data_IF_762068371326
#
_entry.id   IF_762068371326
#
_cell.length_a   1.000
_cell.length_b   1.000
_cell.length_c   1.000
_cell.angle_alpha   90.00
_cell.angle_beta   90.00
_cell.angle_gamma   90.00
#
_symmetry.space_group_name_H-M   'P 1'
#
loop_
_entity.id
_entity.type
_entity.pdbx_description
1 polymer ?
#
# COMPACT_ATOMS: atom_id res chain seq x y z
N UNK A 1 27.07 2.89 78.81
CA UNK A 1 26.27 3.83 78.15
C UNK A 1 25.40 3.04 77.25
N UNK A 2 23.97 2.75 77.40
CA UNK A 2 23.58 2.12 75.89
C UNK A 2 22.49 3.34 74.86
N UNK A 3 23.01 3.36 73.88
CA UNK A 3 22.45 3.94 73.00
C UNK A 3 21.19 3.07 72.68
N UNK A 4 20.02 4.06 73.26
CA UNK A 4 18.86 4.08 72.84
C UNK A 4 18.06 4.43 71.59
N UNK A 5 18.22 3.46 70.82
CA UNK A 5 17.14 4.06 68.95
C UNK A 5 16.46 4.07 69.16
N UNK A 6 15.65 5.88 68.79
CA UNK A 6 14.28 5.65 68.86
C UNK A 6 13.08 5.22 68.19
N UNK A 7 12.46 3.97 68.31
CA UNK A 7 11.63 3.64 67.71
C UNK A 7 10.65 4.50 67.24
N UNK A 8 10.64 4.86 65.62
CA UNK A 8 9.93 5.92 64.58
C UNK A 8 8.33 5.55 64.75
N UNK A 9 7.21 6.54 65.45
CA UNK A 9 6.08 6.05 65.05
C UNK A 9 5.41 5.58 64.45
N UNK A 10 4.86 4.54 64.38
CA UNK A 10 3.86 4.02 62.84
C UNK A 10 3.22 5.25 62.42
N UNK A 11 2.52 6.19 62.74
CA UNK A 11 2.05 7.30 61.81
C UNK A 11 3.43 7.75 61.02
N UNK A 12 4.41 7.85 61.57
CA UNK A 12 5.56 8.77 60.93
C UNK A 12 5.98 7.98 59.89
N UNK A 13 6.09 6.66 60.30
CA UNK A 13 6.83 5.71 59.20
C UNK A 13 5.71 6.06 57.97
N UNK A 14 4.83 5.84 58.14
CA UNK A 14 3.93 5.84 56.88
C UNK A 14 3.91 7.49 56.21
N UNK A 15 4.07 8.29 56.93
CA UNK A 15 3.98 9.84 56.18
C UNK A 15 5.29 9.76 55.27
N UNK A 16 6.40 9.13 56.23
CA UNK A 16 7.66 8.87 55.33
C UNK A 16 7.63 8.16 54.41
N UNK A 17 7.05 7.02 54.24
CA UNK A 17 6.52 6.02 53.36
C UNK A 17 6.28 6.78 52.15
N UNK A 18 4.90 7.52 52.24
CA UNK A 18 4.09 8.29 51.29
C UNK A 18 5.26 9.53 50.83
N UNK A 19 5.54 10.58 51.99
CA UNK A 19 6.63 11.24 51.16
C UNK A 19 7.66 10.90 49.87
N UNK A 20 8.33 9.35 50.52
CA UNK A 20 9.18 8.97 49.40
C UNK A 20 8.45 8.43 47.83
N UNK A 21 7.41 7.92 48.05
CA UNK A 21 6.33 7.55 46.65
C UNK A 21 6.18 8.72 46.10
N UNK A 22 5.67 9.91 46.67
CA UNK A 22 5.61 10.94 46.04
C UNK A 22 6.75 11.63 45.32
N UNK A 23 7.74 11.63 46.15
CA UNK A 23 9.40 11.83 45.34
C UNK A 23 9.57 11.40 44.30
N UNK A 24 9.46 9.87 44.47
CA UNK A 24 9.73 8.88 43.43
C UNK A 24 9.26 9.02 42.18
N UNK A 25 7.84 9.39 42.19
CA UNK A 25 6.36 10.09 41.13
C UNK A 25 6.87 11.17 40.55
N UNK A 26 7.52 11.98 41.00
CA UNK A 26 7.99 13.32 40.68
C UNK A 26 9.21 13.06 39.86
N UNK A 27 10.13 12.55 40.75
CA UNK A 27 11.86 12.19 39.78
C UNK A 27 11.03 11.15 38.52
N UNK A 28 9.98 10.38 38.40
CA UNK A 28 10.06 9.53 37.52
C UNK A 28 9.31 10.24 36.21
N UNK A 29 8.58 11.12 36.47
CA UNK A 29 7.83 12.45 35.90
C UNK A 29 8.41 13.54 34.86
N UNK A 30 9.49 13.71 36.09
CA UNK A 30 10.46 14.65 35.56
C UNK A 30 11.67 14.17 34.61
N UNK A 31 12.22 12.93 35.07
CA UNK A 31 12.78 11.76 33.96
C UNK A 31 12.25 11.85 32.66
N UNK A 32 10.83 11.16 32.70
CA UNK A 32 9.95 10.94 31.56
C UNK A 32 9.79 12.07 30.61
N UNK A 33 9.75 13.34 31.22
CA UNK A 33 9.39 14.43 30.48
C UNK A 33 11.01 15.39 30.20
N UNK A 34 12.48 14.62 30.92
CA UNK A 34 13.60 15.31 30.39
C UNK A 34 14.34 14.68 29.22
N UNK A 35 13.49 13.40 29.34
CA UNK A 35 14.53 12.11 28.38
C UNK A 35 13.34 11.77 27.81
N UNK A 36 11.99 12.20 27.43
CA UNK A 36 11.38 11.23 26.27
C UNK A 36 12.41 12.19 25.25
N UNK A 37 12.01 11.21 24.49
CA UNK A 37 13.12 11.67 22.91
C UNK A 37 11.90 12.41 22.51
N UNK A 38 12.61 13.99 22.24
CA UNK A 38 11.91 14.78 21.69
C UNK A 38 11.93 14.65 20.16
N UNK A 39 10.21 15.17 19.49
CA UNK A 39 10.00 14.49 17.73
C UNK A 39 11.77 15.24 17.08
N UNK A 40 11.90 15.07 16.58
CA UNK A 40 13.51 15.66 15.46
C UNK A 40 12.27 16.28 14.31
N UNK A 41 12.88 18.11 14.14
CA UNK A 41 12.59 18.47 12.84
C UNK A 41 13.58 17.88 11.52
N UNK A 42 12.54 17.39 10.82
CA UNK A 42 13.33 16.85 9.62
C UNK A 42 12.26 16.25 8.22
N UNK A 43 10.86 16.62 8.39
CA UNK A 43 10.05 16.45 7.79
C UNK A 43 9.35 17.44 7.37
N UNK A 44 9.58 17.64 5.97
CA UNK A 44 8.78 19.08 5.38
C UNK A 44 7.82 18.64 4.61
N UNK A 45 6.17 19.26 4.99
CA UNK A 45 5.31 18.69 4.01
C UNK A 45 4.45 20.50 3.29
N UNK A 46 4.09 19.45 2.05
CA UNK A 46 3.73 20.75 0.54
C UNK A 46 2.43 20.33 0.94
N UNK A 47 1.23 21.46 0.96
CA UNK A 47 -0.30 20.79 0.51
C UNK A 47 -0.81 20.91 -0.90
N UNK A 48 -1.37 19.91 -0.80
CA UNK A 48 -1.69 19.87 -2.21
C UNK A 48 -2.81 20.35 -2.81
N UNK A 49 -3.14 21.45 -3.74
CA UNK A 49 -4.44 22.39 -4.27
C UNK A 49 -5.53 21.10 -4.56
N UNK A 50 -5.54 20.30 -3.72
CA UNK A 50 -6.54 19.11 -4.84
C UNK A 50 -7.60 18.77 -3.11
N UNK A 51 -8.69 18.20 -2.64
CA UNK A 51 -9.50 17.98 -1.98
C UNK A 51 -8.68 16.57 -1.80
N UNK A 52 -9.15 15.61 -0.62
CA UNK A 52 -9.28 14.00 -0.53
C UNK A 52 -10.30 13.07 -1.65
N UNK A 53 -9.52 12.71 -1.98
CA UNK A 53 -10.56 11.84 -3.03
C UNK A 53 -9.43 10.36 -2.89
N UNK A 54 -10.71 9.12 -2.77
CA UNK A 54 -9.97 7.79 -3.25
C UNK A 54 -9.65 7.40 -4.47
N UNK A 55 -9.50 8.61 -4.92
CA UNK A 55 -8.78 8.92 -6.70
C UNK A 55 -7.06 9.25 -6.81
N UNK A 56 -6.88 9.63 -5.45
CA UNK A 56 -5.33 9.81 -5.33
C UNK A 56 -4.28 8.79 -5.69
N UNK A 57 -3.51 8.89 -6.36
CA UNK A 57 -2.51 8.23 -6.90
C UNK A 57 -1.24 8.23 -6.86
N UNK A 58 -0.10 7.85 -6.38
CA UNK A 58 1.35 7.88 -6.38
C UNK A 58 1.28 8.01 -8.65
N UNK A 59 2.41 8.96 -8.79
CA UNK A 59 2.96 8.89 -10.25
C UNK A 59 4.03 9.03 -10.73
N UNK A 60 4.81 8.13 -10.10
CA UNK A 60 6.52 8.11 -10.47
C UNK A 60 6.50 9.26 -9.26
N UNK A 61 7.25 10.72 -8.94
CA UNK A 61 7.17 11.71 -9.05
C UNK A 61 6.34 12.65 -8.51
N UNK A 62 4.80 12.29 -9.24
CA UNK A 62 4.40 13.03 -9.12
C UNK A 62 2.69 12.65 -8.64
N UNK A 63 1.44 13.42 -8.40
CA UNK A 63 0.46 12.71 -7.88
C UNK A 63 -0.58 13.33 -9.08
N UNK A 64 -1.31 11.98 -9.19
CA UNK A 64 -2.69 11.98 -10.01
C UNK A 64 -4.05 12.22 -9.46
N UNK A 65 -4.87 13.04 -9.68
CA UNK A 65 -5.75 13.40 -8.90
C UNK A 65 -7.29 13.88 -9.82
N UNK A 66 -8.17 12.97 -9.71
CA UNK A 66 -9.63 12.53 -10.56
C UNK A 66 -10.59 13.52 -10.16
N UNK A 67 -10.62 14.97 -10.51
CA UNK A 67 -12.08 15.30 -9.70
C UNK A 67 -13.71 15.20 -9.73
N UNK A 68 -13.59 13.92 -11.08
CA UNK A 68 -15.02 13.58 -11.48
C UNK A 68 -15.51 13.97 -12.73
N UNK A 69 -14.23 14.76 -13.71
CA UNK A 69 -14.28 15.53 -14.96
C UNK A 69 -12.93 15.54 -15.37
N UNK A 70 -11.90 15.18 -15.04
CA UNK A 70 -10.42 15.58 -15.69
C UNK A 70 -9.56 15.24 -14.50
N UNK A 71 -8.69 14.15 -15.09
CA UNK A 71 -7.29 13.69 -14.29
C UNK A 71 -6.40 14.45 -14.61
N UNK A 72 -5.87 15.03 -13.54
CA UNK A 72 -4.56 15.96 -12.95
C UNK A 72 -3.75 15.55 -12.59
N UNK A 73 -2.67 15.72 -13.30
CA UNK A 73 -1.10 15.35 -12.37
C UNK A 73 -0.53 16.91 -12.06
N UNK A 74 -0.28 16.61 -10.68
CA UNK A 74 0.48 17.44 -10.10
C UNK A 74 2.11 17.10 -9.83
N UNK A 75 3.15 18.16 -9.52
CA UNK A 75 4.10 17.68 -8.92
C UNK A 75 4.02 17.33 -6.97
N UNK A 76 5.13 16.49 -6.51
CA UNK A 76 5.13 16.74 -5.22
C UNK A 76 4.84 17.88 -4.50
N UNK A 77 4.97 18.78 -4.88
CA UNK A 77 5.20 20.40 -4.47
C UNK A 77 4.00 20.83 -4.46
N UNK A 78 2.88 20.65 -5.37
CA UNK A 78 1.37 20.99 -5.59
C UNK A 78 1.20 21.42 -6.51
N UNK A 79 2.65 21.69 -7.87
CA UNK A 79 2.21 22.44 -8.95
C UNK A 79 1.47 21.52 -9.79
N UNK A 80 0.61 21.78 -10.46
CA UNK A 80 -0.33 21.45 -11.32
C UNK A 80 0.63 21.25 -12.73
N UNK A 81 1.45 20.14 -13.59
CA UNK A 81 1.86 20.21 -14.89
C UNK A 81 0.69 19.54 -16.07
N UNK A 82 -0.23 18.97 -16.06
CA UNK A 82 -1.24 19.00 -16.93
C UNK A 82 -2.76 18.38 -16.44
N UNK A 83 -3.54 18.48 -17.11
CA UNK A 83 -4.92 17.93 -16.91
C UNK A 83 -5.12 17.59 -18.13
N UNK A 84 -5.99 16.48 -18.01
CA UNK A 84 -7.07 15.64 -19.27
C UNK A 84 -8.14 15.37 -19.04
N UNK A 85 -8.91 16.25 -20.29
CA UNK A 85 -10.35 16.09 -19.87
C UNK A 85 -11.00 14.72 -20.35
N UNK A 86 -11.28 13.79 -19.05
CA UNK A 86 -11.62 12.27 -19.33
C UNK A 86 -13.30 12.51 -19.61
N UNK A 87 -14.22 13.48 -19.18
CA UNK A 87 -15.24 12.93 -18.65
C UNK A 87 -15.81 12.76 -17.15
N UNK A 88 -17.18 12.61 -17.20
CA UNK A 88 -17.61 12.27 -15.70
C UNK A 88 -18.10 10.88 -15.78
N UNK A 89 -17.82 10.11 -14.73
CA UNK A 89 -17.88 7.89 -14.24
C UNK A 89 -16.55 7.76 -15.45
N UNK A 90 -15.47 8.65 -15.24
CA UNK A 90 -14.25 7.46 -15.78
C UNK A 90 -13.80 6.96 -14.45
N UNK A 91 -12.22 6.24 -15.40
CA UNK A 91 -11.79 5.98 -14.27
C UNK A 91 -10.36 5.41 -14.65
N UNK A 92 -9.30 5.19 -14.10
CA UNK A 92 -7.87 5.46 -14.51
C UNK A 92 -7.20 4.51 -13.39
N UNK A 93 -6.01 3.93 -14.10
CA UNK A 93 -4.73 3.41 -13.75
C UNK A 93 -3.57 3.79 -13.82
N UNK A 94 -2.38 3.97 -13.61
CA UNK A 94 -1.18 4.17 -13.84
C UNK A 94 -0.33 3.21 -13.30
N UNK A 95 1.03 3.08 -14.73
CA UNK A 95 2.14 2.42 -14.09
C UNK A 95 2.99 3.14 -13.72
N UNK A 96 4.44 2.89 -13.59
CA UNK A 96 5.23 4.03 -13.28
C UNK A 96 5.51 5.54 -14.26
N UNK A 97 5.52 5.28 -15.64
CA UNK A 97 5.18 5.86 -16.71
C UNK A 97 3.93 6.34 -17.65
N UNK A 98 2.85 5.06 -17.67
CA UNK A 98 1.86 5.46 -18.39
C UNK A 98 0.60 5.35 -17.97
N UNK A 99 -0.30 5.65 -18.60
CA UNK A 99 -1.92 5.92 -17.61
C UNK A 99 -2.76 5.56 -18.57
N UNK A 100 -3.34 4.36 -18.14
CA UNK A 100 -4.64 4.30 -19.03
C UNK A 100 -6.06 4.94 -18.43
N UNK A 101 -6.87 5.76 -18.77
CA UNK A 101 -7.78 6.41 -18.33
C UNK A 101 -8.98 5.43 -19.01
N UNK A 102 -10.21 5.56 -18.85
CA UNK A 102 -11.25 5.50 -19.91
C UNK A 102 -12.80 5.94 -19.10
N UNK A 103 -13.78 6.22 -20.15
CA UNK A 103 -15.11 6.63 -19.86
C UNK A 103 -16.35 6.03 -20.57
N UNK A 104 -17.35 4.79 -20.65
CA UNK A 104 -17.84 4.35 -20.80
C UNK A 104 -17.26 3.17 -21.66
N UNK A 105 -17.27 3.35 -22.86
CA UNK A 105 -16.44 2.11 -23.75
C UNK A 105 -15.63 2.69 -24.33
N UNK A 106 -15.32 4.31 -24.43
CA UNK A 106 -13.57 4.52 -24.94
C UNK A 106 -12.50 4.56 -23.53
N UNK A 107 -11.47 3.87 -24.30
CA UNK A 107 -10.02 3.84 -23.40
C UNK A 107 -9.39 4.34 -24.22
N UNK A 108 -9.00 5.05 -23.07
CA UNK A 108 -7.29 6.45 -23.42
C UNK A 108 -6.16 5.56 -22.84
N UNK A 109 -4.82 5.84 -23.67
CA UNK A 109 -3.35 5.27 -23.61
C UNK A 109 -3.07 6.91 -22.81
N UNK A 110 -2.32 7.02 -22.29
CA UNK A 110 -1.52 8.90 -21.69
C UNK A 110 0.04 8.37 -21.19
N UNK A 111 0.88 9.31 -21.72
CA UNK A 111 2.10 9.06 -21.38
C UNK A 111 2.58 10.16 -20.29
N UNK A 112 3.46 10.00 -19.99
CA UNK A 112 3.86 10.81 -18.38
C UNK A 112 3.58 12.34 -18.26
N UNK A 113 2.98 13.13 -19.97
CA UNK A 113 3.19 14.79 -19.92
C UNK A 113 1.87 15.16 -20.45
N UNK A 114 0.81 13.34 -19.66
CA UNK A 114 -0.36 13.91 -20.34
C UNK A 114 -1.16 13.74 -21.42
N UNK A 115 -0.29 13.55 -22.46
CA UNK A 115 -0.73 13.27 -24.17
C UNK A 115 -1.27 12.03 -24.20
N UNK A 116 -2.77 11.88 -24.95
CA UNK A 116 -3.12 10.86 -25.16
C UNK A 116 -2.11 10.21 -26.48
N UNK A 117 -2.03 9.28 -26.51
CA UNK A 117 -0.83 8.57 -26.98
C UNK A 117 -1.68 7.25 -28.08
N UNK A 118 -3.17 7.14 -27.50
CA UNK A 118 -3.96 6.01 -28.04
C UNK A 118 -5.60 6.18 -27.62
N UNK A 119 -6.13 5.98 -28.32
CA UNK A 119 -7.85 6.18 -27.69
C UNK A 119 -8.10 5.00 -28.43
N UNK A 120 -9.32 4.17 -28.19
CA UNK A 120 -10.19 3.73 -28.86
C UNK A 120 -11.68 3.48 -28.24
N UNK A 121 -12.74 3.05 -28.82
CA UNK A 121 -13.88 2.39 -28.47
C UNK A 121 -13.96 1.24 -28.81
N UNK A 122 -14.32 0.71 -27.50
CA UNK A 122 -13.78 -0.89 -27.35
C UNK A 122 -16.14 -1.85 -27.66
N UNK A 123 -16.17 -0.75 -27.56
CA UNK A 123 -18.06 -1.18 -28.30
C UNK A 123 -18.88 -1.51 -27.14
N UNK A 124 -18.43 -1.78 -25.80
CA UNK A 124 -19.28 -2.60 -25.06
C UNK A 124 -18.54 -1.43 -23.66
N UNK A 125 -19.05 -1.31 -22.56
CA UNK A 125 -19.09 -0.64 -21.15
C UNK A 125 -17.38 -1.35 -21.02
N UNK A 126 -16.26 -0.15 -20.43
CA UNK A 126 -15.86 -0.31 -19.71
C UNK A 126 -15.62 -0.63 -18.08
N UNK A 127 -15.98 -1.78 -17.31
CA UNK A 127 -15.80 -1.99 -15.71
C UNK A 127 -14.55 -1.31 -15.35
N UNK A 128 -12.93 -1.84 -15.30
CA UNK A 128 -11.90 -1.38 -15.39
C UNK A 128 -10.54 -1.63 -16.39
N UNK A 129 -9.89 -0.65 -16.02
CA UNK A 129 -8.28 -1.20 -17.23
C UNK A 129 -7.12 -0.91 -16.06
N UNK A 130 -6.25 -1.50 -16.85
CA UNK A 130 -4.62 -1.67 -16.11
C UNK A 130 -3.57 -1.92 -16.93
N UNK A 131 -2.58 -0.65 -16.94
CA UNK A 131 -1.72 -0.56 -17.78
C UNK A 131 -0.17 -1.24 -17.17
N UNK A 132 0.65 -2.13 -18.09
CA UNK A 132 1.88 -2.43 -17.40
C UNK A 132 2.68 -1.50 -18.27
N UNK A 133 4.57 -2.14 -18.13
CA UNK A 133 4.96 -1.54 -19.21
C UNK A 133 5.34 -1.77 -20.56
N UNK A 134 4.70 -2.39 -20.91
CA UNK A 134 4.21 -2.88 -22.62
C UNK A 134 2.93 -2.97 -22.84
N UNK A 135 1.52 -3.53 -22.45
CA UNK A 135 0.61 -3.69 -22.28
C UNK A 135 -0.33 -3.13 -21.87
N UNK A 136 -1.60 -2.79 -22.20
CA UNK A 136 -3.01 -2.12 -21.52
C UNK A 136 -3.89 -3.57 -21.92
N UNK A 137 -4.93 -3.90 -21.05
CA UNK A 137 -5.61 -4.92 -20.31
C UNK A 137 -6.79 -3.94 -20.39
N UNK A 138 -8.21 -4.29 -20.71
CA UNK A 138 -9.33 -3.87 -20.29
C UNK A 138 -10.15 -4.88 -20.19
N UNK A 139 -10.95 -4.83 -19.03
CA UNK A 139 -12.47 -5.57 -18.74
C UNK A 139 -13.30 -4.86 -19.24
N UNK A 140 -14.13 -5.78 -20.29
CA UNK A 140 -15.61 -5.10 -20.63
C UNK A 140 -16.54 -5.90 -20.59
N UNK A 141 -17.85 -5.14 -20.83
CA UNK A 141 -19.26 -6.30 -20.90
C UNK A 141 -19.65 -6.32 -19.51
N UNK A 142 -20.81 -7.16 -19.26
CA UNK A 142 -21.32 -7.54 -18.37
C UNK A 142 -20.36 -8.25 -16.95
N UNK A 143 -21.06 -7.93 -15.72
CA UNK A 143 -19.88 -8.68 -14.49
C UNK A 143 -20.30 -9.80 -14.46
N UNK A 144 -20.87 -10.54 -15.15
CA UNK A 144 -21.16 -12.01 -15.25
C UNK A 144 -20.48 -13.00 -15.89
N UNK A 145 -20.34 -12.30 -17.30
CA UNK A 145 -19.45 -12.23 -18.65
C UNK A 145 -18.78 -11.09 -19.43
N UNK A 146 -17.55 -11.16 -18.26
CA UNK A 146 -16.83 -10.15 -18.69
C UNK A 146 -15.78 -10.17 -19.84
N UNK A 147 -15.94 -9.99 -20.67
CA UNK A 147 -14.27 -9.76 -21.88
C UNK A 147 -13.24 -9.30 -21.57
N UNK A 148 -12.01 -9.53 -21.59
CA UNK A 148 -10.76 -9.18 -21.34
C UNK A 148 -10.14 -8.71 -22.83
N UNK A 149 -9.76 -7.37 -22.92
CA UNK A 149 -9.20 -7.40 -24.38
C UNK A 149 -7.81 -6.95 -23.69
N UNK A 150 -6.13 -7.22 -24.15
CA UNK A 150 -5.48 -7.02 -24.64
C UNK A 150 -4.86 -6.17 -25.87
N UNK A 151 -4.14 -5.23 -25.46
CA UNK A 151 -3.36 -4.02 -26.09
C UNK A 151 -1.92 -3.65 -25.54
N UNK A 152 -1.25 -3.46 -26.99
CA UNK A 152 -0.16 -3.03 -26.63
C UNK A 152 -0.28 -1.24 -26.74
N UNK A 153 0.69 -0.47 -26.66
CA UNK A 153 0.42 0.91 -26.27
C UNK A 153 0.24 1.78 -27.54
N UNK A 154 0.54 1.23 -28.43
CA UNK A 154 0.45 1.37 -30.08
C UNK A 154 -1.13 1.75 -30.23
N UNK A 155 -2.19 0.64 -29.22
CA UNK A 155 -3.22 0.41 -29.49
C UNK A 155 -3.36 -1.66 -30.67
N UNK A 156 -2.38 -1.70 -30.55
CA UNK A 156 -2.10 -3.31 -31.59
C UNK A 156 -2.57 -4.49 -30.14
N UNK A 157 -3.68 -5.12 -31.33
CA UNK A 157 -4.76 -6.35 -30.55
C UNK A 157 -3.46 -7.24 -30.30
N UNK A 158 -3.40 -7.53 -29.17
CA UNK A 158 -2.83 -8.60 -28.36
C UNK A 158 -3.39 -9.68 -28.24
N UNK A 159 -4.33 -9.59 -27.47
CA UNK A 159 -4.92 -11.17 -26.63
C UNK A 159 -6.18 -10.39 -26.61
N UNK A 160 -7.69 -11.46 -26.86
CA UNK A 160 -8.73 -11.43 -26.49
C UNK A 160 -9.05 -12.82 -25.87
N UNK A 161 -10.04 -12.55 -24.75
CA UNK A 161 -10.76 -13.53 -24.25
C UNK A 161 -11.79 -13.63 -23.34
N UNK A 162 -13.03 -14.15 -23.83
CA UNK A 162 -14.16 -14.18 -22.99
C UNK A 162 -14.81 -15.70 -22.35
N UNK A 163 -14.32 -16.41 -22.82
CA UNK A 163 -15.12 -17.95 -22.82
C UNK A 163 -14.41 -18.25 -21.17
N UNK A 164 -13.39 -18.16 -20.83
CA UNK A 164 -12.56 -18.73 -19.54
C UNK A 164 -13.17 -17.53 -18.35
N UNK A 165 -14.08 -16.54 -19.20
CA UNK A 165 -14.27 -16.22 -17.82
C UNK A 165 -16.24 -15.86 -17.29
N UNK A 166 -16.78 -16.69 -18.29
CA UNK A 166 -18.21 -17.28 -17.96
C UNK A 166 -18.42 -17.45 -16.65
N UNK A 167 -19.52 -16.73 -16.01
CA UNK A 167 -19.70 -16.77 -14.57
C UNK A 167 -18.43 -17.36 -13.69
N UNK A 168 -17.74 -16.33 -13.83
CA UNK A 168 -16.33 -15.88 -13.03
C UNK A 168 -16.75 -14.28 -12.78
N UNK A 169 -16.89 -13.51 -11.58
CA UNK A 169 -15.89 -12.12 -11.36
C UNK A 169 -14.82 -11.67 -11.88
N UNK A 170 -14.47 -11.19 -12.69
CA UNK A 170 -13.12 -10.32 -12.36
C UNK A 170 -12.73 -9.48 -11.75
N UNK A 171 -12.05 -9.53 -10.91
CA UNK A 171 -11.77 -8.73 -9.62
C UNK A 171 -10.65 -7.79 -10.36
N UNK A 172 -9.64 -8.70 -10.63
CA UNK A 172 -8.38 -7.61 -10.74
C UNK A 172 -7.19 -8.30 -12.22
N UNK A 173 -6.94 -8.03 -12.73
CA UNK A 173 -5.70 -8.53 -13.80
C UNK A 173 -4.38 -7.28 -14.13
N UNK A 174 -2.95 -7.98 -14.19
CA UNK A 174 -2.33 -7.08 -13.84
C UNK A 174 -1.06 -7.72 -14.75
N UNK A 175 0.09 -6.63 -14.76
CA UNK A 175 1.43 -7.37 -15.89
C UNK A 175 2.47 -7.94 -14.91
N UNK A 176 3.33 -8.61 -14.59
CA UNK A 176 4.70 -9.13 -14.62
C UNK A 176 5.55 -9.34 -15.63
N UNK A 177 6.79 -10.21 -15.01
CA UNK A 177 7.83 -10.14 -15.56
C UNK A 177 8.93 -8.95 -15.51
N UNK A 178 9.88 -9.65 -16.34
CA UNK A 178 10.99 -8.58 -16.34
C UNK A 178 10.31 -7.82 -16.94
N UNK A 179 10.11 -7.05 -18.45
CA UNK A 179 9.73 -6.59 -19.28
C UNK A 179 7.97 -6.44 -19.26
N UNK A 180 7.43 -6.98 -18.16
CA UNK A 180 5.81 -7.11 -18.38
C UNK A 180 5.18 -8.04 -19.43
N UNK A 181 6.18 -8.44 -19.59
CA UNK A 181 5.77 -9.73 -20.36
C UNK A 181 4.41 -10.81 -20.61
N UNK A 182 4.67 -10.90 -19.18
CA UNK A 182 3.39 -11.90 -18.43
C UNK A 182 2.32 -11.13 -18.20
N UNK A 183 1.02 -11.79 -17.98
CA UNK A 183 -0.31 -11.11 -17.37
C UNK A 183 -0.92 -12.07 -16.45
N UNK A 184 -1.30 -11.80 -15.50
CA UNK A 184 -2.13 -12.43 -14.40
C UNK A 184 -3.90 -12.10 -14.50
N UNK A 185 -4.58 -12.91 -14.44
CA UNK A 185 -6.22 -12.24 -13.99
C UNK A 185 -6.56 -13.05 -12.87
N UNK A 186 -7.02 -12.17 -11.97
CA UNK A 186 -8.38 -12.82 -10.55
C UNK A 186 -9.23 -12.97 -11.01
N UNK A 187 -9.93 -13.81 -11.09
CA UNK A 187 -11.31 -14.25 -10.65
C UNK A 187 -12.00 -15.06 -9.58
N UNK A 188 -13.41 -14.67 -9.16
CA UNK A 188 -13.53 -15.11 -8.44
C UNK A 188 -15.33 -16.29 -8.53
N UNK A 189 -14.87 -17.33 -8.41
CA UNK A 189 -16.36 -18.14 -8.94
C UNK A 189 -17.27 -17.84 -7.64
N UNK A 190 -18.03 -17.96 -7.39
CA UNK A 190 -19.31 -17.28 -6.74
C UNK A 190 -20.32 -18.34 -6.65
N UNK A 191 -20.64 -19.20 -8.02
CA UNK A 191 -21.51 -19.99 -7.73
C UNK A 191 -21.33 -21.07 -7.45
N UNK A 192 -20.13 -21.91 -6.72
CA UNK A 192 -19.80 -23.29 -6.01
C UNK A 192 -20.86 -22.96 -4.46
N UNK A 193 -20.28 -23.68 -3.79
CA UNK A 193 -21.00 -23.65 -2.44
C UNK A 193 -19.77 -22.61 -1.36
N UNK A 194 -18.76 -22.69 -2.13
CA UNK A 194 -18.18 -21.35 -1.41
C UNK A 194 -17.27 -20.38 -1.97
N UNK A 195 -17.41 -19.51 -1.69
CA UNK A 195 -15.82 -18.81 -3.09
C UNK A 195 -14.77 -19.14 -3.26
N UNK A 196 -14.63 -19.02 -4.60
CA UNK A 196 -13.15 -19.64 -4.84
C UNK A 196 -12.18 -18.85 -5.80
N UNK A 197 -11.36 -18.57 -5.37
CA UNK A 197 -10.25 -17.49 -5.74
C UNK A 197 -9.69 -18.52 -7.18
N UNK A 198 -9.77 -18.09 -8.40
CA UNK A 198 -9.22 -18.22 -9.54
C UNK A 198 -8.18 -17.25 -10.07
N UNK A 199 -6.64 -18.05 -10.18
CA UNK A 199 -5.46 -17.26 -10.85
C UNK A 199 -5.78 -18.14 -12.53
N UNK A 200 -5.68 -16.87 -12.93
CA UNK A 200 -4.80 -17.21 -14.92
C UNK A 200 -4.01 -16.88 -14.72
N UNK A 201 -2.80 -17.18 -15.93
CA UNK A 201 -1.60 -16.95 -16.05
C UNK A 201 -0.81 -17.29 -17.51
N UNK A 202 -0.76 -16.31 -18.28
CA UNK A 202 -0.10 -16.12 -19.42
C UNK A 202 0.58 -15.61 -20.03
N UNK A 203 1.36 -15.33 -21.04
CA UNK A 203 2.24 -14.56 -21.94
C UNK A 203 1.23 -13.90 -22.58
N UNK A 204 1.60 -12.35 -22.96
CA UNK A 204 0.96 -11.91 -23.70
C UNK A 204 1.12 -12.50 -25.50
N UNK A 205 0.28 -12.57 -26.32
CA UNK A 205 0.25 -12.85 -27.69
C UNK A 205 0.00 -14.39 -27.57
N UNK A 206 0.45 -15.61 -26.30
CA UNK A 206 0.42 -16.89 -26.61
C UNK A 206 -0.79 -17.45 -26.17
N UNK A 207 -1.58 -16.85 -25.40
CA UNK A 207 -2.68 -17.31 -24.49
C UNK A 207 -2.55 -18.48 -23.71
N UNK A 208 -1.37 -19.18 -23.97
CA UNK A 208 -0.69 -20.14 -22.80
C UNK A 208 -1.46 -20.32 -21.41
N UNK A 209 -2.64 -20.43 -21.68
CA UNK A 209 -3.35 -20.37 -19.75
C UNK A 209 -2.98 -22.01 -19.25
N UNK A 210 -2.40 -21.36 -17.76
CA UNK A 210 -3.16 -22.01 -16.80
C UNK A 210 -3.70 -21.43 -15.46
N UNK A 211 -5.33 -22.18 -15.53
CA UNK A 211 -5.95 -21.55 -14.43
C UNK A 211 -5.25 -22.38 -13.07
N UNK A 212 -5.52 -22.14 -11.83
CA UNK A 212 -5.05 -21.86 -10.74
C UNK A 212 -5.87 -21.85 -9.81
N UNK A 213 -6.54 -23.23 -9.25
CA UNK A 213 -7.51 -22.56 -7.86
C UNK A 213 -6.42 -22.33 -7.16
N UNK A 214 -6.77 -21.02 -6.38
CA UNK A 214 -6.38 -20.75 -4.71
C UNK A 214 -6.76 -20.82 -3.88
N UNK A 215 -7.81 -21.49 -3.90
CA UNK A 215 -9.37 -21.86 -2.95
C UNK A 215 -9.80 -20.94 -2.28
N UNK A 216 -10.70 -21.25 -1.18
CA UNK A 216 -11.70 -20.85 -0.41
C UNK A 216 -11.63 -19.01 -0.01
N UNK A 217 -10.32 -19.10 0.83
CA UNK A 217 -9.89 -17.55 1.17
C UNK A 217 -9.32 -16.53 -0.03
N UNK A 218 -10.25 -15.26 -0.07
CA UNK A 218 -10.30 -14.46 -1.33
C UNK A 218 -8.82 -13.84 -1.62
N UNK A 219 -8.15 -13.68 -2.45
CA UNK A 219 -6.82 -13.33 -3.01
C UNK A 219 -7.46 -11.68 -2.77
N UNK A 220 -6.73 -10.89 -2.18
CA UNK A 220 -6.64 -9.36 -2.46
C UNK A 220 -5.73 -8.18 -2.83
N UNK A 221 -4.38 -9.02 -2.93
CA UNK A 221 -3.24 -8.72 -3.35
C UNK A 221 -2.27 -9.49 -4.20
N UNK A 222 -1.71 -8.79 -5.18
CA UNK A 222 -1.13 -9.78 -5.93
C UNK A 222 0.22 -8.49 -6.33
N UNK A 223 1.49 -9.55 -5.95
CA UNK A 223 2.82 -8.60 -5.99
C UNK A 223 3.82 -9.87 -6.81
N UNK A 224 4.72 -8.88 -7.58
CA UNK A 224 5.80 -9.59 -8.50
C UNK A 224 6.92 -9.16 -7.76
N UNK A 225 7.60 -10.11 -8.24
CA UNK A 225 9.35 -9.82 -7.48
C UNK A 225 10.36 -11.21 -7.80
N UNK A 226 10.86 -10.16 -7.96
CA UNK A 226 12.43 -11.29 -8.66
C UNK A 226 11.87 -12.53 -9.38
N UNK A 227 11.12 -12.70 -9.99
CA UNK A 227 10.40 -13.98 -10.95
C UNK A 227 9.62 -14.46 -9.85
N UNK A 228 9.03 -13.97 -9.16
CA UNK A 228 8.36 -14.73 -8.74
C UNK A 228 7.01 -13.91 -8.57
N UNK A 229 5.53 -14.19 -8.74
CA UNK A 229 4.34 -14.05 -8.26
C UNK A 229 3.57 -14.59 -6.88
N UNK A 230 3.10 -13.61 -6.24
CA UNK A 230 2.86 -13.47 -5.07
C UNK A 230 1.39 -13.31 -4.93
N UNK A 231 0.47 -14.44 -4.59
CA UNK A 231 -1.15 -14.39 -4.24
C UNK A 231 -1.44 -14.00 -2.92
N UNK A 232 -1.76 -13.00 -2.59
CA UNK A 232 -1.92 -12.85 -1.15
C UNK A 232 -3.02 -12.96 -0.67
N UNK A 233 -3.73 -13.86 0.31
CA UNK A 233 -4.88 -13.94 0.95
C UNK A 233 -5.16 -13.69 2.27
N UNK A 234 -6.36 -13.68 2.86
CA UNK A 234 -6.23 -13.72 4.23
C UNK A 234 -6.08 -14.93 5.38
N UNK A 235 -4.88 -15.89 4.76
CA UNK A 235 -4.04 -16.97 5.11
C UNK A 235 -2.69 -17.65 5.29
N UNK A 236 -2.60 -17.33 3.53
CA UNK A 236 -1.36 -17.67 2.97
C UNK A 236 -1.13 -16.70 2.02
N UNK A 237 -0.03 -16.30 1.53
CA UNK A 237 0.69 -15.73 0.55
C UNK A 237 1.39 -16.92 -0.30
N UNK A 238 0.95 -17.00 -1.48
CA UNK A 238 1.19 -18.21 -2.40
C UNK A 238 2.02 -17.72 -3.26
N UNK A 239 3.22 -18.60 -3.64
CA UNK A 239 4.53 -17.84 -4.68
C UNK A 239 4.23 -19.25 -5.37
N UNK A 240 4.40 -18.66 -7.03
CA UNK A 240 4.24 -19.01 -8.21
C UNK A 240 5.61 -17.97 -8.99
N UNK A 241 6.33 -19.29 -9.51
CA UNK A 241 6.96 -18.55 -10.78
C UNK A 241 6.81 -17.93 -11.91
N UNK A 242 7.42 -17.39 -12.73
CA UNK A 242 7.40 -16.59 -13.46
C UNK A 242 6.06 -17.03 -14.74
N UNK A 243 6.31 -18.55 -14.95
CA UNK A 243 4.85 -19.25 -15.65
C UNK A 243 3.83 -19.60 -15.03
N UNK A 244 3.59 -19.44 -14.11
CA UNK A 244 2.53 -19.43 -13.06
C UNK A 244 2.67 -20.65 -12.57
N UNK A 245 3.51 -21.65 -12.43
CA UNK A 245 3.39 -22.77 -11.05
C UNK A 245 4.08 -22.39 -10.02
N UNK A 246 3.03 -23.28 -8.85
CA UNK A 246 3.08 -22.77 -7.69
C UNK A 246 4.66 -23.28 -7.29
N UNK A 247 5.17 -22.85 -5.83
CA UNK A 247 6.14 -23.27 -5.71
C UNK A 247 5.11 -23.57 -3.79
N UNK A 248 4.98 -24.48 -3.49
CA UNK A 248 4.48 -24.79 -2.09
C UNK A 248 5.45 -24.50 -1.36
N UNK A 249 6.73 -24.55 -1.27
CA UNK A 249 8.30 -24.08 -0.27
C UNK A 249 8.45 -22.67 0.23
N UNK A 250 8.01 -22.15 -0.98
CA UNK A 250 8.47 -20.79 -1.06
C UNK A 250 6.97 -19.88 -0.08
N UNK A 251 5.48 -20.95 -0.18
CA UNK A 251 4.87 -20.11 0.72
C UNK A 251 4.41 -20.15 1.65
N UNK A 252 3.86 -18.80 2.48
CA UNK A 252 3.87 -18.28 3.96
C UNK A 252 2.59 -17.98 4.48
N UNK A 253 2.77 -18.48 5.90
CA UNK A 253 1.06 -17.96 6.31
C UNK A 253 1.16 -16.81 7.07
N UNK A 254 0.21 -16.12 6.39
CA UNK A 254 -0.10 -15.04 6.87
C UNK A 254 -1.51 -14.87 7.69
N UNK A 255 -1.95 -15.62 8.28
CA UNK A 255 -2.92 -15.71 8.73
C UNK A 255 -3.44 -14.58 10.36
N UNK A 256 -3.99 -13.79 9.87
CA UNK A 256 -4.41 -12.66 11.43
C UNK A 256 -3.50 -11.19 10.10
N UNK A 257 -2.57 -11.15 9.40
CA UNK A 257 -2.04 -10.39 8.68
C UNK A 257 -2.33 -9.78 7.10
N UNK A 258 -2.54 -8.60 7.82
CA UNK A 258 -2.92 -7.72 6.35
C UNK A 258 -1.97 -7.37 5.69
N UNK A 259 -1.61 -7.18 4.26
CA UNK A 259 -0.65 -6.89 3.92
C UNK A 259 -0.82 -5.50 3.55
N UNK A 260 0.07 -4.58 3.53
CA UNK A 260 0.59 -2.96 3.33
C UNK A 260 1.42 -2.10 2.43
N UNK A 261 2.16 -3.07 2.39
CA UNK A 261 3.24 -2.47 1.47
C UNK A 261 4.45 -3.11 1.27
N UNK A 262 4.75 -2.86 0.01
CA UNK A 262 5.95 -3.80 -0.65
C UNK A 262 7.58 -2.48 -0.62
N UNK A 263 8.88 -3.32 -0.95
CA UNK A 263 9.49 -2.12 -1.27
C UNK A 263 10.57 -3.71 -2.31
N UNK A 264 10.59 -3.19 -3.36
CA UNK A 264 11.84 -4.14 -4.50
C UNK A 264 13.09 -3.83 -4.33
N UNK A 265 14.11 -4.35 -3.16
CA UNK A 265 15.60 -3.36 -3.28
C UNK A 265 16.06 -3.79 -4.72
N UNK A 266 16.94 -3.31 -4.77
CA UNK A 266 18.01 -3.44 -6.57
C UNK A 266 18.41 -5.15 -6.18
N UNK A 267 19.26 -5.27 -4.99
CA UNK A 267 19.67 -6.70 -4.48
C UNK A 267 18.62 -6.90 -3.12
N UNK A 268 18.53 -8.28 -2.85
CA UNK A 268 18.39 -9.02 -2.25
C UNK A 268 16.78 -9.77 -2.08
N UNK A 269 16.40 -9.59 -0.91
CA UNK A 269 14.86 -10.34 -1.53
C UNK A 269 13.67 -9.01 -1.17
N UNK A 270 12.61 -9.05 -1.60
CA UNK A 270 11.55 -8.56 -1.70
C UNK A 270 11.34 -7.90 -0.08
N UNK A 271 11.03 -6.43 0.91
CA UNK A 271 10.86 -6.39 1.50
C UNK A 271 9.22 -6.03 1.96
N UNK A 272 8.31 -7.35 2.70
CA UNK A 272 6.89 -7.31 2.47
C UNK A 272 6.40 -6.29 3.72
N UNK A 273 5.33 -5.87 3.66
CA UNK A 273 4.77 -5.33 5.28
C UNK A 273 3.65 -5.78 5.69
N UNK A 274 3.42 -6.28 6.76
CA UNK A 274 2.24 -6.52 7.16
C UNK A 274 1.58 -5.98 8.62
N UNK A 275 0.02 -5.33 8.77
CA UNK A 275 0.05 -5.32 10.04
C UNK A 275 -1.00 -6.42 10.06
N UNK A 276 -1.73 -6.58 11.69
CA UNK A 276 -2.55 -6.94 12.21
C UNK A 276 -4.16 -7.09 11.57
N UNK A 277 -4.73 -7.70 10.92
CA UNK A 277 -5.87 -7.84 10.46
C UNK A 277 -7.28 -6.90 11.05
N UNK A 278 -7.34 -7.17 12.35
CA UNK A 278 -7.98 -6.86 13.70
C UNK A 278 -7.84 -4.93 13.77
N UNK A 279 -6.29 -4.62 13.53
CA UNK A 279 -6.15 -3.56 13.57
C UNK A 279 -6.13 -2.37 12.12
N UNK A 280 -6.18 -3.22 11.11
CA UNK A 280 -6.77 -2.69 9.77
C UNK A 280 -8.11 -2.41 9.27
N UNK A 281 -9.22 -3.22 9.72
CA UNK A 281 -10.02 -3.77 9.21
C UNK A 281 -11.40 -2.34 10.07
N UNK A 282 -11.37 -1.87 11.00
CA UNK A 282 -12.16 -0.91 11.68
C UNK A 282 -11.37 0.37 11.97
N UNK A 283 -10.51 0.72 12.25
CA UNK A 283 -10.15 2.06 12.68
C UNK A 283 -8.42 2.43 12.43
N UNK A 284 -8.08 1.54 11.70
CA UNK A 284 -6.14 2.26 11.26
C UNK A 284 -6.10 2.16 12.81
N UNK A 285 -5.81 1.05 13.82
CA UNK A 285 -5.15 1.56 15.05
C UNK A 285 -3.98 0.70 15.04
N UNK A 286 -2.96 0.57 14.31
CA UNK A 286 -1.54 0.27 13.74
C UNK A 286 -0.90 0.08 15.05
N UNK A 287 -0.39 -1.28 15.71
CA UNK A 287 0.77 -1.22 16.68
C UNK A 287 1.63 -2.23 16.56
N UNK A 288 1.57 -2.90 15.52
CA UNK A 288 2.31 -3.79 15.44
C UNK A 288 2.63 -4.11 13.56
N UNK A 289 3.85 -4.30 13.13
CA UNK A 289 4.22 -4.21 12.15
C UNK A 289 5.03 -5.77 12.33
N UNK A 290 4.37 -6.64 10.75
CA UNK A 290 5.23 -7.91 10.45
C UNK A 290 6.08 -7.33 9.19
N UNK A 291 7.51 -7.47 8.78
CA UNK A 291 8.40 -7.76 7.61
C UNK A 291 8.66 -8.80 7.51
N UNK A 292 8.08 -9.02 6.41
CA UNK A 292 8.81 -10.65 5.61
C UNK A 292 9.61 -10.12 4.41
N UNK A 293 11.04 -10.64 4.54
CA UNK A 293 12.17 -10.71 3.51
C UNK A 293 12.93 -12.05 2.84
N UNK A 294 12.61 -12.75 2.26
CA UNK A 294 13.56 -14.16 2.51
C UNK A 294 12.46 -15.26 2.82
N UNK A 295 13.84 -15.57 3.62
CA UNK A 295 14.00 -16.34 5.32
C UNK A 295 13.28 -15.67 6.29
N UNK A 296 13.76 -14.58 6.38
CA UNK A 296 13.53 -13.67 7.76
C UNK A 296 11.90 -13.08 7.66
N UNK A 297 11.53 -13.75 9.14
CA UNK A 297 10.44 -12.74 9.29
C UNK A 297 10.58 -12.13 10.90
N UNK A 298 9.91 -10.37 10.71
CA UNK A 298 10.20 -9.78 12.02
C UNK A 298 9.34 -9.35 12.32
N UNK A 299 9.08 -8.75 13.75
CA UNK A 299 7.84 -8.35 14.10
C UNK A 299 8.37 -6.42 15.08
N UNK A 300 7.81 -5.60 14.53
CA UNK A 300 8.10 -4.40 15.42
C UNK A 300 6.63 -3.61 16.26
N UNK A 301 7.11 -3.34 16.79
CA UNK A 301 5.95 -2.44 18.33
C UNK A 301 6.37 -1.45 17.89
N UNK A 302 4.78 -0.68 17.39
CA UNK A 302 5.06 0.46 17.00
C UNK A 302 4.94 1.72 18.65
N UNK A 303 5.56 2.53 18.90
CA UNK A 303 5.51 3.33 20.19
C UNK A 303 4.21 3.66 20.12
N UNK A 304 2.88 4.13 19.31
CA UNK A 304 1.84 4.10 19.25
C UNK A 304 1.00 3.96 18.05
N UNK A 305 -0.76 4.43 18.12
CA UNK A 305 -1.21 3.66 17.43
C UNK A 305 -1.30 4.42 16.47
N UNK A 306 -0.96 4.08 14.45
CA UNK A 306 -0.90 3.93 13.45
C UNK A 306 -1.63 3.74 12.12
N UNK A 307 -2.06 5.31 11.85
CA UNK A 307 -2.83 5.11 10.65
C UNK A 307 -2.56 4.16 9.28
N UNK A 308 -1.23 4.12 9.46
CA UNK A 308 -0.96 2.95 8.23
C UNK A 308 0.96 3.59 8.03
N UNK A 309 1.29 2.27 7.70
CA UNK A 309 3.02 2.06 7.21
C UNK A 309 3.27 1.88 5.82
N UNK A 310 4.27 2.21 5.65
CA UNK A 310 5.19 1.79 4.58
C UNK A 310 6.78 1.40 4.11
N UNK A 311 7.40 1.26 3.12
CA UNK A 311 8.59 0.84 3.19
C UNK A 311 9.28 1.70 2.51
N UNK A 312 10.82 2.49 2.57
CA UNK A 312 11.31 3.22 1.78
C UNK A 312 12.73 2.68 1.53
N UNK A 313 13.00 2.70 1.35
CA UNK A 313 14.88 2.59 1.44
C UNK A 313 15.08 1.51 2.62
N UNK A 314 15.10 0.70 2.71
CA UNK A 314 15.25 -0.81 3.76
C UNK A 314 14.51 -0.03 5.17
N UNK A 315 13.98 1.09 5.35
CA UNK A 315 13.38 2.19 6.09
C UNK A 315 12.05 1.69 6.63
N UNK A 316 11.60 1.39 7.77
CA UNK A 316 9.70 1.52 7.91
C UNK A 316 9.90 2.88 8.12
N UNK A 317 8.35 3.37 7.55
CA UNK A 317 7.81 5.05 7.80
C UNK A 317 5.84 4.69 8.50
N UNK A 318 5.96 4.98 9.85
CA UNK A 318 4.44 4.41 10.33
C UNK A 318 4.04 6.08 10.72
N UNK A 319 2.79 6.30 10.42
CA UNK A 319 2.07 7.56 10.55
C UNK A 319 1.13 7.49 11.70
N UNK A 320 1.73 8.18 12.73
CA UNK A 320 0.30 8.41 13.54
C UNK A 320 -0.05 9.80 14.23
N UNK A 321 -1.52 10.19 13.83
CA UNK A 321 -1.51 11.46 13.87
C UNK A 321 -0.50 12.48 13.32
N UNK A 322 -0.09 13.20 14.37
CA UNK A 322 1.19 14.46 14.16
C UNK A 322 2.67 14.23 14.49
N UNK A 323 2.38 12.80 14.05
CA UNK A 323 3.96 11.97 14.20
C UNK A 323 4.41 11.28 12.82
N UNK A 324 5.39 10.97 12.77
CA UNK A 324 6.11 9.73 11.89
C UNK A 324 7.41 9.06 12.78
N UNK A 325 6.72 8.04 13.01
CA UNK A 325 7.47 6.64 13.47
C UNK A 325 8.90 6.45 12.44
N UNK A 326 10.02 6.49 12.44
CA UNK A 326 10.99 5.76 11.46
C UNK A 326 11.79 4.75 12.04
N UNK A 327 12.11 3.42 11.34
CA UNK A 327 12.67 2.55 11.89
C UNK A 327 13.62 1.86 10.81
N UNK A 328 14.83 1.75 10.86
CA UNK A 328 15.46 0.84 9.94
C UNK A 328 15.30 -0.71 10.09
N UNK A 329 15.33 -1.49 9.35
CA UNK A 329 15.37 -2.96 8.94
C UNK A 329 15.85 -3.85 10.49
N UNK A 330 16.62 -2.93 11.02
CA UNK A 330 18.16 -3.47 12.02
C UNK A 330 17.33 -2.82 13.18
N UNK A 331 16.81 -1.54 13.52
CA UNK A 331 16.51 -0.87 14.38
C UNK A 331 15.59 -1.71 15.58
N UNK A 332 15.82 -1.34 16.64
CA UNK A 332 15.13 -1.69 18.17
C UNK A 332 13.98 -1.21 18.61
N UNK A 333 14.26 0.42 17.96
CA UNK A 333 13.39 1.74 18.16
C UNK A 333 13.16 2.71 17.27
N UNK A 334 11.86 3.14 17.50
CA UNK A 334 11.62 4.10 16.26
C UNK A 334 12.00 5.42 16.54
N UNK A 335 12.67 5.71 15.69
CA UNK A 335 12.93 7.11 15.85
C UNK A 335 11.88 8.22 15.37
N UNK A 336 11.24 9.06 16.01
CA UNK A 336 10.09 9.93 16.22
C UNK A 336 10.41 11.25 15.64
N UNK A 337 9.69 11.61 14.39
CA UNK A 337 9.63 13.41 13.79
C UNK A 337 8.25 14.08 14.33
N UNK A 338 8.06 14.81 14.44
CA UNK A 338 6.80 15.71 14.20
C UNK A 338 5.90 15.91 12.28
N UNK A 339 4.91 15.60 12.58
CA UNK A 339 4.24 16.06 11.16
C UNK A 339 3.99 17.56 11.16
N UNK A 340 4.71 18.63 10.65
CA UNK A 340 4.38 19.47 10.27
C UNK A 340 3.05 20.20 9.20
N UNK A 341 1.74 19.47 9.50
CA UNK A 341 0.33 19.35 8.54
C UNK A 341 -0.12 20.03 9.55
N UNK A 342 -1.23 20.91 8.89
CA UNK A 342 -2.82 21.43 9.44
C UNK A 342 -3.68 20.64 10.28
N UNK A 343 -4.05 20.13 11.17
CA UNK A 343 -4.80 19.09 12.37
C UNK A 343 -3.89 17.58 11.91
N UNK A 344 -4.55 16.55 11.77
CA UNK A 344 -4.04 15.68 12.29
C UNK A 344 -4.24 14.66 11.13
N UNK A 345 -3.05 13.52 10.34
CA UNK A 345 -3.17 12.69 9.84
C UNK A 345 -3.96 11.90 10.02
N UNK A 346 -5.03 11.12 8.94
CA UNK A 346 -5.74 10.38 9.17
C UNK A 346 -5.92 9.45 8.13
N UNK A 347 -5.16 9.47 6.69
CA UNK A 347 -4.91 8.30 5.82
C UNK A 347 -3.32 8.67 5.69
N UNK A 348 -2.75 7.32 5.17
CA UNK A 348 -1.67 7.40 4.11
C UNK A 348 -2.14 6.44 3.43
N UNK A 349 -1.98 7.58 1.85
CA UNK A 349 -2.61 7.11 0.55
C UNK A 349 -1.24 6.56 -0.28
N UNK A 350 -0.23 6.56 -0.37
CA UNK A 350 0.76 6.20 -0.98
C UNK A 350 2.33 6.73 -0.91
N UNK A 351 3.12 6.36 -1.64
CA UNK A 351 4.38 6.35 -1.86
C UNK A 351 4.85 7.02 -2.78
N UNK A 352 5.83 8.01 -3.25
CA UNK A 352 6.33 8.62 -4.79
C UNK A 352 7.93 7.90 -4.43
N UNK A 353 7.94 7.87 -5.56
CA UNK A 353 9.56 7.57 -6.43
C UNK A 353 10.22 8.07 -5.85
N UNK A 354 9.92 9.68 -5.41
CA UNK A 354 11.16 10.68 -4.69
C UNK A 354 11.15 10.39 -3.12
N UNK A 355 10.30 9.39 -2.61
CA UNK A 355 10.80 8.99 -1.55
C UNK A 355 9.59 10.02 -0.60
N UNK A 356 8.63 10.47 -1.05
CA UNK A 356 7.45 11.18 -0.29
C UNK A 356 6.74 10.48 0.08
N UNK A 357 5.96 10.50 1.00
CA UNK A 357 4.49 10.09 1.07
C UNK A 357 3.82 11.21 1.12
N UNK A 358 2.28 10.63 0.59
CA UNK A 358 1.18 11.14 0.50
C UNK A 358 0.42 11.17 1.73
N UNK A 359 0.00 11.91 2.59
CA UNK A 359 -0.77 11.66 3.47
C UNK A 359 -2.57 12.50 3.25
N UNK A 360 -3.95 12.39 3.98
CA UNK A 360 -4.86 13.30 4.16
C UNK A 360 -4.75 13.88 5.88
N UNK A 361 -5.21 14.74 6.24
CA UNK A 361 -5.67 15.67 6.91
C UNK A 361 -7.20 16.14 6.94
N UNK A 362 -8.04 15.45 7.25
CA UNK A 362 -10.09 15.76 6.57
C UNK A 362 -9.94 15.70 5.04
N UNK A 363 -9.71 17.11 4.67
CA UNK A 363 -10.07 16.98 3.12
C UNK A 363 -8.88 17.73 2.56
N UNK A 364 -7.77 17.96 3.47
CA UNK A 364 -6.28 18.21 3.10
C UNK A 364 -5.48 17.69 2.90
N UNK A 365 -4.81 17.43 1.56
CA UNK A 365 -3.98 16.45 0.70
C UNK A 365 -2.39 17.12 1.13
N UNK A 366 -1.61 16.00 1.76
CA UNK A 366 -0.32 16.63 1.66
C UNK A 366 0.79 15.83 1.19
N UNK A 367 1.93 16.40 1.16
CA UNK A 367 3.36 15.03 0.79
C UNK A 367 4.18 15.52 1.66
N UNK A 368 4.79 14.23 2.24
CA UNK A 368 5.37 14.40 3.36
C UNK A 368 7.31 13.97 2.70
N UNK A 369 7.96 14.62 2.61
CA UNK A 369 9.77 14.52 2.80
C UNK A 369 9.79 13.27 3.41
N UNK A 370 10.17 12.03 3.37
CA UNK A 370 10.83 11.14 4.74
C UNK A 370 12.44 11.46 4.83
N UNK A 371 12.67 11.83 6.39
CA UNK A 371 13.71 11.99 6.96
C UNK A 371 14.89 10.57 6.74
N UNK A 372 16.02 11.14 5.91
CA UNK A 372 17.16 10.13 5.60
C UNK A 372 17.26 9.22 6.60
N UNK A 373 17.77 7.83 6.61
CA UNK A 373 17.88 7.09 8.01
C UNK A 373 19.04 8.11 8.76
N UNK A 374 19.41 7.84 9.63
CA UNK A 374 20.45 8.52 10.52
C UNK A 374 21.39 7.51 10.98
#
# INVERSE_FOLDING_TARGET
MQRVNPKMSRPKAFALLFLMLAVLGLVIWGATRLFGDKPTSGVNASLLPCPYSEEIRPFGKNVLYYDGVSLHCMSDTGSVKWSFQLGSNGGYHCSDSMITAWVGSTVFILDANGNSTYNDNLGEAIQFARIGKQYVAAVIGDEDSPRLLVKDHTGAHMDEESDAYNNLILLDVGFYGKNGEYMWTLALDVYGTAANSILNTFEVGKMNTGETSLGEPITYAMVYENGKLRAINTRKMLTFNDRGSEDPSASVLVYGWHYLANEMPERGDALLLFAPTSQTESMYDIRELRLISGNNDKRYSLPDSCIGATIWNRTIYAVSGNTLYCAGMNDRRFTTYELPIDGSADRLIGLLSSGRIIVSSGEEVYTLTLPPRT
#
